data_IF_705699099450
#
_entry.id   IF_705699099450
#
_cell.length_a   1.000
_cell.length_b   1.000
_cell.length_c   1.000
_cell.angle_alpha   90.00
_cell.angle_beta   90.00
_cell.angle_gamma   90.00
#
_symmetry.space_group_name_H-M   'P 1'
#
loop_
_entity.id
_entity.type
_entity.pdbx_description
1 polymer ?
#
# COMPACT_ATOMS: atom_id res chain seq x y z
N UNK A 1 -7.10 21.72 -3.52
CA UNK A 1 -6.41 21.90 -2.59
C UNK A 1 -7.01 21.45 -1.01
N UNK A 2 -6.51 20.60 -0.19
CA UNK A 2 -6.96 20.70 1.23
C UNK A 2 -6.86 22.23 2.05
N UNK A 3 -7.64 22.46 2.90
CA UNK A 3 -7.51 24.11 3.72
C UNK A 3 -6.78 23.53 4.93
N UNK A 4 -6.49 24.97 5.01
CA UNK A 4 -5.61 24.56 6.51
C UNK A 4 -5.93 23.55 7.53
N UNK A 5 -7.41 23.98 7.63
CA UNK A 5 -8.40 23.52 8.48
C UNK A 5 -8.55 22.07 8.83
N UNK A 6 -8.78 21.48 7.36
CA UNK A 6 -8.80 20.10 7.27
C UNK A 6 -7.07 19.60 7.44
N UNK A 7 -6.04 20.18 6.72
CA UNK A 7 -5.05 19.37 7.11
C UNK A 7 -4.57 19.30 8.38
N UNK A 8 -5.28 20.40 9.59
CA UNK A 8 -4.78 20.01 10.86
C UNK A 8 -5.95 19.37 11.70
N UNK A 9 -6.93 19.10 11.42
CA UNK A 9 -7.78 18.16 11.94
C UNK A 9 -7.01 16.34 11.45
N UNK A 10 -6.77 16.51 10.08
CA UNK A 10 -6.17 15.60 9.43
C UNK A 10 -5.15 14.77 10.17
N UNK A 11 -4.28 15.71 10.16
CA UNK A 11 -2.84 15.60 10.90
C UNK A 11 -3.01 15.03 12.54
N UNK A 12 -4.11 15.64 13.34
CA UNK A 12 -4.09 15.41 14.72
C UNK A 12 -4.77 13.77 14.36
N UNK A 13 -5.68 13.92 13.69
CA UNK A 13 -6.38 12.41 13.13
C UNK A 13 -5.44 10.87 13.13
N UNK A 14 -4.57 11.43 12.45
CA UNK A 14 -2.84 10.57 11.90
C UNK A 14 -2.27 10.59 13.21
N UNK A 15 -1.97 11.56 13.90
CA UNK A 15 -0.79 11.87 15.19
C UNK A 15 -1.01 10.21 15.84
N UNK A 16 -2.65 10.71 16.45
CA UNK A 16 -3.45 9.72 17.26
C UNK A 16 -3.54 8.38 17.04
N UNK A 17 -3.85 8.16 15.57
CA UNK A 17 -3.76 6.49 15.13
C UNK A 17 -2.05 6.28 15.29
N UNK A 18 -1.17 6.89 14.82
CA UNK A 18 0.33 6.54 14.47
C UNK A 18 0.62 6.24 16.38
N UNK A 19 0.39 6.75 17.22
CA UNK A 19 0.74 6.89 18.51
C UNK A 19 0.47 5.50 18.90
N UNK A 20 -1.39 5.19 18.95
CA UNK A 20 -2.08 3.92 19.04
C UNK A 20 -1.38 2.72 18.71
N UNK A 21 -1.02 2.96 17.51
CA UNK A 21 0.09 1.60 16.81
C UNK A 21 0.89 1.58 17.05
N UNK A 22 1.94 2.48 17.58
CA UNK A 22 3.64 2.16 18.16
C UNK A 22 3.36 1.69 19.64
N UNK A 23 2.05 2.58 20.54
CA UNK A 23 2.33 1.59 21.44
C UNK A 23 1.44 0.21 21.66
N UNK A 24 0.96 -0.05 20.34
CA UNK A 24 0.16 -1.57 20.47
C UNK A 24 1.02 -2.38 20.19
N UNK A 25 1.82 -2.38 19.14
CA UNK A 25 2.88 -2.76 18.58
C UNK A 25 4.57 -2.96 19.13
N UNK A 26 4.26 -2.21 20.28
CA UNK A 26 5.86 -2.05 21.42
C UNK A 26 6.77 -1.65 19.86
N UNK A 27 6.59 -0.37 19.46
CA UNK A 27 7.73 -0.14 18.66
C UNK A 27 8.47 0.79 19.05
N UNK A 28 9.48 1.47 19.15
CA UNK A 28 10.37 2.67 19.76
C UNK A 28 9.68 3.79 18.95
N UNK A 29 9.56 4.02 18.17
CA UNK A 29 8.76 5.31 17.26
C UNK A 29 7.78 4.94 16.19
N UNK A 30 7.26 5.96 15.89
CA UNK A 30 5.37 6.61 15.09
C UNK A 30 6.41 7.46 13.92
N UNK A 31 5.71 7.07 13.35
CA UNK A 31 6.01 8.40 12.20
C UNK A 31 4.75 9.28 12.07
N UNK A 32 4.47 10.50 13.12
CA UNK A 32 3.02 11.33 13.62
C UNK A 32 2.97 12.95 12.21
N UNK A 33 4.23 12.77 12.26
CA UNK A 33 4.12 14.09 11.17
C UNK A 33 4.47 14.16 9.58
N UNK A 34 3.99 14.52 8.75
CA UNK A 34 4.08 14.55 7.24
C UNK A 34 3.77 15.99 6.61
N UNK A 35 4.85 15.86 6.00
CA UNK A 35 5.01 17.65 4.96
C UNK A 35 3.25 17.71 3.75
N UNK A 36 2.90 19.00 3.91
CA UNK A 36 1.82 18.86 3.80
C UNK A 36 2.14 18.88 2.05
N UNK A 37 3.12 18.37 1.19
CA UNK A 37 3.30 18.10 -0.35
C UNK A 37 3.15 16.58 -0.46
N UNK A 38 2.81 15.74 0.71
CA UNK A 38 2.54 14.62 0.72
C UNK A 38 1.19 13.99 0.79
N UNK A 39 0.14 15.34 0.93
CA UNK A 39 -0.94 15.02 1.15
C UNK A 39 -1.41 15.34 -0.39
N UNK A 40 -1.91 13.94 -0.85
CA UNK A 40 -2.70 13.75 -2.29
C UNK A 40 -4.16 13.77 -2.07
N UNK A 41 -4.87 14.66 -2.80
CA UNK A 41 -6.32 14.56 -2.67
C UNK A 41 -7.09 13.80 -4.16
N UNK A 42 -7.64 12.53 -3.63
CA UNK A 42 -8.08 12.08 -4.53
C UNK A 42 -10.06 12.23 -4.75
N UNK A 43 -10.48 12.15 -5.54
CA UNK A 43 -11.99 11.98 -5.69
C UNK A 43 -12.01 10.82 -6.23
N UNK A 44 -12.99 9.92 -5.57
CA UNK A 44 -13.64 8.50 -5.86
C UNK A 44 -15.06 8.62 -5.34
N UNK A 45 -15.46 8.35 -6.29
CA UNK A 45 -17.06 8.31 -6.70
C UNK A 45 -17.96 9.53 -5.91
N UNK A 46 -17.26 10.51 -6.04
CA UNK A 46 -17.43 12.04 -6.10
C UNK A 46 -17.42 12.57 -4.37
N UNK A 47 -16.86 11.41 -3.62
CA UNK A 47 -16.06 11.77 -2.51
C UNK A 47 -14.89 11.95 -2.43
N UNK A 48 -14.21 12.95 -1.44
CA UNK A 48 -13.23 13.20 -0.95
C UNK A 48 -12.40 12.27 -0.19
N UNK A 49 -10.75 12.05 -0.48
CA UNK A 49 -10.08 11.47 0.54
C UNK A 49 -8.84 11.86 0.14
N UNK A 50 -7.94 11.72 1.58
CA UNK A 50 -6.81 12.69 1.59
C UNK A 50 -5.76 11.17 1.41
N UNK A 51 -4.66 11.08 0.62
CA UNK A 51 -3.74 10.05 0.87
C UNK A 51 -2.36 10.97 1.44
N UNK A 52 -1.69 10.09 2.53
CA UNK A 52 -1.02 10.94 3.34
C UNK A 52 0.06 9.70 3.27
N UNK A 53 1.59 10.13 2.84
CA UNK A 53 2.52 8.98 2.20
C UNK A 53 3.82 9.55 2.90
N UNK A 54 4.63 8.75 3.49
CA UNK A 54 6.36 8.95 3.94
C UNK A 54 6.54 9.38 2.82
N UNK A 55 7.47 10.18 2.92
CA UNK A 55 8.62 10.55 1.97
C UNK A 55 9.16 9.27 0.76
N UNK A 56 9.95 8.78 1.91
CA UNK A 56 9.93 7.09 1.02
C UNK A 56 9.08 6.46 0.22
N UNK A 57 7.77 5.84 0.90
CA UNK A 57 6.89 5.42 0.48
C UNK A 57 6.42 6.50 -0.80
N UNK A 58 6.13 7.44 -1.13
CA UNK A 58 6.32 8.67 -2.06
C UNK A 58 6.88 8.58 -3.02
N UNK A 59 8.09 8.63 -2.80
CA UNK A 59 9.31 8.59 -3.40
C UNK A 59 9.54 6.91 -4.30
N UNK A 60 9.54 6.21 -3.82
CA UNK A 60 9.19 4.06 -4.22
C UNK A 60 8.30 3.97 -5.25
N UNK A 61 6.98 4.61 -4.51
CA UNK A 61 5.75 4.33 -5.57
C UNK A 61 5.85 5.18 -6.90
N UNK A 62 6.13 6.62 -6.79
CA UNK A 62 5.43 7.65 -7.74
C UNK A 62 6.90 7.56 -8.09
N UNK A 63 8.14 7.21 -8.13
CA UNK A 63 8.99 7.04 -9.03
C UNK A 63 10.35 5.94 -8.96
N UNK A 64 10.81 5.70 -7.87
CA UNK A 64 11.92 4.38 -7.94
C UNK A 64 11.34 3.16 -8.34
N UNK A 65 10.38 2.87 -8.56
CA UNK A 65 9.62 1.61 -8.28
C UNK A 65 9.18 1.38 -10.04
N UNK A 66 8.70 2.57 -10.79
CA UNK A 66 8.62 1.96 -11.80
C UNK A 66 9.89 2.09 -13.20
N UNK A 67 10.64 3.27 -12.50
CA UNK A 67 12.30 3.29 -13.10
C UNK A 67 13.22 2.02 -12.91
N UNK A 68 12.91 1.45 -11.46
CA UNK A 68 13.60 -0.27 -11.86
C UNK A 68 12.78 -1.31 -12.18
N UNK A 69 11.51 -0.71 -12.35
CA UNK A 69 10.93 -1.74 -13.33
C UNK A 69 11.47 -1.53 -14.68
N UNK A 70 11.44 -0.45 -15.17
CA UNK A 70 12.07 -0.09 -16.10
C UNK A 70 13.68 -0.29 -17.02
N UNK A 71 14.13 -0.13 -15.74
CA UNK A 71 15.95 -0.16 -16.27
C UNK A 71 16.32 -1.80 -15.85
N UNK A 72 15.74 -2.44 -15.06
CA UNK A 72 16.07 -4.11 -14.55
C UNK A 72 14.96 -4.67 -14.66
N UNK A 73 14.37 -4.85 -15.70
CA UNK A 73 13.05 -5.84 -16.02
C UNK A 73 13.46 -7.57 -15.93
N UNK A 74 14.59 -7.76 -15.87
CA UNK A 74 15.10 -9.44 -15.76
C UNK A 74 14.89 -9.60 -13.88
N UNK A 75 14.87 -8.73 -13.25
CA UNK A 75 14.40 -8.71 -11.79
C UNK A 75 13.34 -9.18 -10.84
N UNK A 76 12.20 -8.68 -12.24
CA UNK A 76 10.76 -9.02 -12.16
C UNK A 76 10.77 -10.67 -12.21
N UNK A 77 9.30 -10.90 -12.17
CA UNK A 77 8.95 -12.21 -12.50
C UNK A 77 9.63 -13.19 -12.36
N UNK A 78 10.99 -13.43 -11.01
CA UNK A 78 11.81 -14.37 -10.78
C UNK A 78 10.93 -15.25 -9.76
N UNK A 79 10.11 -15.06 -9.01
CA UNK A 79 9.98 -15.61 -7.99
C UNK A 79 10.44 -15.18 -7.18
N UNK A 80 11.31 -14.57 -7.11
CA UNK A 80 12.16 -13.91 -5.63
C UNK A 80 11.92 -12.77 -5.14
N UNK A 81 11.16 -11.97 -3.91
CA UNK A 81 11.04 -10.95 -3.59
C UNK A 81 12.23 -10.34 -3.62
N UNK A 82 13.44 -10.77 -3.32
CA UNK A 82 14.72 -10.00 -3.07
C UNK A 82 15.03 -9.05 -4.27
N UNK A 83 14.80 -10.33 -5.19
CA UNK A 83 15.41 -9.41 -7.13
C UNK A 83 14.86 -7.95 -7.24
N UNK A 84 13.57 -7.81 -6.88
CA UNK A 84 12.45 -6.82 -6.94
C UNK A 84 13.35 -5.34 -6.10
N UNK A 85 13.73 -6.09 -4.62
CA UNK A 85 14.12 -5.22 -3.48
C UNK A 85 15.16 -4.65 -4.03
N UNK A 86 16.18 -5.71 -4.43
CA UNK A 86 18.04 -5.67 -5.45
C UNK A 86 17.60 -4.25 -6.68
N UNK A 87 16.31 -4.20 -7.29
CA UNK A 87 16.37 -3.59 -8.87
C UNK A 87 15.70 -2.03 -8.15
N UNK A 88 14.94 -1.93 -6.71
CA UNK A 88 15.01 -0.81 -6.24
C UNK A 88 16.20 -0.49 -5.51
N UNK A 89 16.82 -0.99 -4.78
CA UNK A 89 18.38 -0.21 -4.38
C UNK A 89 18.82 0.29 -5.12
N UNK A 90 19.07 -0.70 -6.63
CA UNK A 90 19.99 -0.11 -7.03
C UNK A 90 19.76 1.29 -7.91
N UNK A 91 18.28 1.99 -7.85
CA UNK A 91 17.79 2.97 -8.23
C UNK A 91 18.47 3.96 -7.15
N UNK A 92 18.60 3.87 -5.43
CA UNK A 92 19.29 4.55 -4.52
C UNK A 92 19.85 4.38 -3.83
N UNK A 93 21.26 3.82 -3.89
CA UNK A 93 22.18 2.61 -2.82
C UNK A 93 21.86 3.38 -1.97
N UNK A 94 21.76 3.49 -0.36
CA UNK A 94 21.12 4.11 0.15
C UNK A 94 21.71 2.80 2.11
N UNK A 95 22.60 2.53 2.42
CA UNK A 95 22.99 1.44 3.24
C UNK A 95 23.41 0.85 2.61
N UNK A 96 23.95 -1.09 3.69
CA UNK A 96 23.81 -2.02 2.54
C UNK A 96 22.79 -3.08 2.66
N UNK A 97 22.40 -3.34 1.49
CA UNK A 97 20.75 -4.31 1.40
C UNK A 97 19.94 -4.39 2.63
N UNK A 98 20.26 -5.29 3.30
CA UNK A 98 19.98 -5.87 4.48
C UNK A 98 19.34 -4.54 5.13
N UNK A 99 20.22 -4.01 5.25
CA UNK A 99 19.95 -2.09 6.00
C UNK A 99 18.47 -1.96 5.58
N UNK A 100 18.81 -1.84 4.27
CA UNK A 100 18.08 -1.55 3.41
C UNK A 100 16.44 -1.54 3.51
N UNK A 101 16.53 -3.40 3.68
CA UNK A 101 15.39 -3.73 3.55
C UNK A 101 14.77 -3.19 4.77
N UNK A 102 15.31 -3.92 5.84
CA UNK A 102 14.73 -3.27 7.26
C UNK A 102 14.31 -2.16 7.53
N UNK A 103 15.13 -0.82 6.60
CA UNK A 103 14.34 0.20 6.51
C UNK A 103 12.85 0.31 5.76
N UNK A 104 12.68 -0.21 4.58
CA UNK A 104 11.96 -0.53 4.07
C UNK A 104 10.85 -0.80 4.76
N UNK A 105 10.52 -1.74 5.58
CA UNK A 105 9.57 -2.74 6.24
C UNK A 105 9.05 -1.57 7.41
N UNK A 106 9.74 -0.55 7.72
CA UNK A 106 9.63 0.14 8.88
C UNK A 106 8.70 1.65 8.19
N UNK A 107 8.05 2.00 9.23
CA UNK A 107 7.32 3.46 9.07
C UNK A 107 7.47 3.97 6.98
N UNK A 108 7.55 2.93 6.34
CA UNK A 108 7.23 3.63 5.66
C UNK A 108 5.86 3.09 4.75
N UNK A 109 4.96 4.09 4.84
CA UNK A 109 3.55 3.69 4.52
C UNK A 109 2.92 5.14 3.93
N UNK A 110 1.37 4.15 3.24
CA UNK A 110 0.22 5.58 2.89
C UNK A 110 -0.86 5.40 3.98
N UNK A 111 -1.42 6.50 4.24
CA UNK A 111 -2.37 6.33 5.41
C UNK A 111 -3.59 7.17 3.62
N UNK A 112 -4.77 6.58 4.52
CA UNK A 112 -5.94 6.95 3.13
C UNK A 112 -7.11 6.94 4.25
N UNK A 113 -7.60 7.96 4.07
CA UNK A 113 -9.01 8.47 5.30
C UNK A 113 -10.03 9.41 3.85
N UNK A 114 -11.07 9.04 4.60
CA UNK A 114 -12.13 9.80 3.62
C UNK A 114 -12.08 11.61 4.27
N UNK A 115 -12.51 12.49 3.68
CA UNK A 115 -13.18 13.70 4.35
C UNK A 115 -14.70 13.90 3.83
N UNK A 116 -15.37 14.07 4.46
CA UNK A 116 -17.10 14.26 4.58
C UNK A 116 -17.20 15.67 5.12
N UNK A 117 -17.74 16.34 4.17
CA UNK A 117 -18.19 17.83 4.95
C UNK A 117 -17.11 18.87 5.48
N UNK A 118 -16.10 18.68 5.30
CA UNK A 118 -15.19 19.17 6.20
C UNK A 118 -14.60 18.56 7.70
N UNK A 119 -15.17 17.49 8.25
CA UNK A 119 -14.76 16.34 8.95
C UNK A 119 -13.99 15.17 8.17
N UNK A 120 -12.93 14.12 9.32
CA UNK A 120 -12.45 13.60 9.18
C UNK A 120 -13.16 11.97 9.30
N UNK A 121 -13.17 11.32 8.84
CA UNK A 121 -14.50 10.24 9.04
C UNK A 121 -13.06 9.38 9.44
N UNK A 122 -13.52 8.40 10.60
CA UNK A 122 -12.90 7.28 11.70
C UNK A 122 -11.98 6.16 10.68
N UNK A 123 -12.67 5.66 9.90
CA UNK A 123 -12.32 4.62 9.06
C UNK A 123 -11.07 5.09 8.41
N UNK A 124 -9.78 4.18 8.46
CA UNK A 124 -8.33 4.84 7.79
C UNK A 124 -8.13 2.86 7.56
N UNK A 125 -7.55 3.45 6.43
CA UNK A 125 -6.87 2.04 5.38
C UNK A 125 -5.09 2.79 5.58
N UNK A 126 -4.26 2.17 6.08
CA UNK A 126 -2.69 1.88 6.19
C UNK A 126 -2.30 1.34 5.20
N UNK A 127 -1.13 1.36 4.11
CA UNK A 127 -0.87 0.63 3.19
C UNK A 127 1.07 0.88 3.40
N UNK A 128 1.11 -0.27 3.39
CA UNK A 128 2.84 -0.03 3.94
C UNK A 128 3.30 -0.97 2.61
N UNK A 129 4.71 -0.53 2.78
CA UNK A 129 5.68 -0.95 0.69
C UNK A 129 5.34 -2.86 1.11
N UNK A 130 5.55 -3.52 2.21
CA UNK A 130 5.39 -4.56 3.02
C UNK A 130 5.63 -4.65 4.23
N UNK A 131 5.36 -5.82 5.26
CA UNK A 131 5.70 -6.19 6.41
C UNK A 131 6.48 -7.18 6.72
N UNK A 132 6.97 -8.34 5.85
CA UNK A 132 7.91 -9.28 6.08
C UNK A 132 8.07 -9.65 4.78
N UNK A 133 9.63 -10.49 4.75
CA UNK A 133 9.77 -11.50 3.94
C UNK A 133 10.01 -12.26 4.47
N UNK A 134 9.06 -13.47 3.65
CA UNK A 134 8.56 -14.76 4.17
C UNK A 134 9.25 -15.95 3.04
N UNK A 135 10.25 -16.84 3.67
CA UNK A 135 10.46 -18.21 2.82
C UNK A 135 9.45 -18.96 2.02
N UNK A 136 9.07 -19.26 0.85
CA UNK A 136 8.05 -19.86 -0.14
C UNK A 136 8.74 -21.48 0.32
N UNK A 137 7.85 -22.43 -0.17
CA UNK A 137 8.45 -23.51 -0.23
C UNK A 137 9.06 -24.00 -1.44
N UNK A 138 10.10 -22.96 -2.47
CA UNK A 138 11.03 -23.26 -3.58
C UNK A 138 11.96 -22.65 -2.83
N UNK A 139 11.82 -22.21 -1.51
CA UNK A 139 12.97 -21.37 -0.97
C UNK A 139 13.37 -19.70 -1.63
N UNK A 140 12.42 -19.42 -2.07
CA UNK A 140 12.64 -18.18 -2.69
C UNK A 140 12.16 -17.03 -1.39
N UNK A 141 11.84 -16.24 -1.58
CA UNK A 141 11.54 -14.76 -0.34
C UNK A 141 10.42 -14.25 -1.37
N UNK A 142 9.07 -14.09 -0.52
CA UNK A 142 8.04 -13.54 -1.05
C UNK A 142 7.38 -12.36 0.06
N UNK A 143 7.14 -11.16 -0.32
CA UNK A 143 6.31 -10.48 0.43
C UNK A 143 5.54 -10.44 1.22
N UNK A 144 5.09 -10.03 2.33
CA UNK A 144 3.50 -10.71 3.01
C UNK A 144 3.09 -9.57 3.61
N UNK A 145 2.07 -9.12 3.30
CA UNK A 145 1.52 -7.70 3.43
C UNK A 145 1.81 -6.69 2.50
N UNK A 146 1.02 -5.80 2.37
CA UNK A 146 1.75 -4.01 2.30
C UNK A 146 1.50 -4.30 0.06
N UNK A 147 1.41 -3.09 -0.14
CA UNK A 147 1.68 -2.93 -1.82
C UNK A 147 2.19 -3.74 -2.59
N UNK A 148 3.75 -4.09 -2.06
CA UNK A 148 4.95 -5.13 -2.89
C UNK A 148 4.35 -6.58 -2.91
N UNK A 149 3.41 -6.99 -1.72
CA UNK A 149 2.68 -8.02 -1.68
C UNK A 149 1.49 -8.22 -3.06
N UNK A 150 0.97 -6.66 -3.58
CA UNK A 150 -0.55 -7.25 -4.08
C UNK A 150 0.14 -6.97 -5.40
N UNK A 151 1.52 -6.15 -6.06
CA UNK A 151 1.91 -5.51 -7.32
C UNK A 151 2.51 -7.39 -8.10
N UNK A 152 2.57 -8.15 -7.53
CA UNK A 152 2.31 -9.61 -8.09
C UNK A 152 1.39 -10.02 -9.12
N UNK A 153 -0.11 -9.22 -9.18
CA UNK A 153 -0.63 -9.45 -9.62
C UNK A 153 -1.22 -8.30 -11.04
N UNK A 154 -0.35 -7.74 -11.05
CA UNK A 154 -0.16 -6.39 -11.92
C UNK A 154 1.03 -6.48 -12.65
N UNK A 155 0.43 -5.97 -13.98
CA UNK A 155 1.83 -5.86 -14.80
C UNK A 155 1.80 -4.47 -15.59
N UNK A 156 2.79 -4.09 -15.76
CA UNK A 156 3.29 -3.03 -16.43
C UNK A 156 4.28 -2.97 -18.27
N UNK A 157 2.96 -2.56 -19.31
CA UNK A 157 3.77 -3.29 -20.83
C UNK A 157 3.77 -4.84 -21.01
N UNK A 158 2.85 -5.62 -20.15
CA UNK A 158 3.12 -6.82 -20.23
C UNK A 158 4.53 -7.41 -18.90
N UNK A 159 5.13 -6.48 -18.50
CA UNK A 159 5.70 -7.14 -17.34
C UNK A 159 5.05 -7.19 -16.26
N UNK A 160 5.17 -8.46 -15.30
CA UNK A 160 4.41 -8.01 -13.94
C UNK A 160 5.31 -7.27 -13.36
N UNK A 161 4.43 -6.55 -12.30
CA UNK A 161 5.40 -5.70 -11.15
C UNK A 161 5.91 -6.34 -10.25
N UNK A 162 6.25 -7.17 -9.92
CA UNK A 162 7.16 -8.00 -8.98
C UNK A 162 7.07 -9.50 -9.46
N UNK A 163 6.98 -10.39 -8.52
CA UNK A 163 7.51 -12.27 -8.29
C UNK A 163 6.53 -13.07 -9.44
N UNK A 164 4.88 -12.29 -9.69
CA UNK A 164 4.40 -12.59 -10.39
C UNK A 164 4.43 -13.18 -11.66
N UNK A 165 3.14 -14.05 -12.58
CA UNK A 165 3.53 -13.90 -14.10
C UNK A 165 1.60 -13.15 -14.36
N UNK A 166 1.22 -12.68 -13.45
CA UNK A 166 0.20 -12.51 -13.79
C UNK A 166 0.21 -10.62 -14.95
N UNK A 167 -0.60 -10.58 -15.92
CA UNK A 167 -0.95 -9.66 -16.30
C UNK A 167 -2.21 -8.99 -16.68
N UNK A 168 -1.94 -8.21 -15.77
CA UNK A 168 -3.32 -7.09 -15.61
C UNK A 168 -2.30 -5.89 -15.92
N UNK A 169 -2.51 -5.33 -17.39
CA UNK A 169 -2.14 -3.69 -17.53
C UNK A 169 -2.50 -2.57 -16.91
N UNK A 170 -1.89 -1.96 -15.64
CA UNK A 170 -2.33 -0.67 -15.05
C UNK A 170 -0.77 -0.13 -15.73
N UNK A 171 -1.10 1.63 -15.46
CA UNK A 171 -0.09 2.47 -16.23
C UNK A 171 1.01 2.84 -15.41
N UNK A 172 0.61 2.75 -14.00
CA UNK A 172 1.31 3.12 -13.26
C UNK A 172 1.20 2.62 -11.23
N UNK A 173 1.95 2.85 -10.64
CA UNK A 173 1.95 1.75 -9.29
C UNK A 173 0.63 2.42 -8.73
N UNK A 174 0.67 3.72 -8.58
CA UNK A 174 -0.05 4.82 -7.46
C UNK A 174 -1.35 4.10 -8.05
N UNK A 175 -1.71 3.59 -9.31
CA UNK A 175 -3.30 3.26 -9.53
C UNK A 175 -4.02 1.97 -8.49
N UNK A 176 -3.03 1.27 -7.95
CA UNK A 176 -3.35 0.18 -6.60
C UNK A 176 -3.56 0.67 -5.63
N UNK A 177 -3.05 2.02 -5.10
CA UNK A 177 -3.51 3.04 -4.37
C UNK A 177 -5.28 3.01 -4.51
N UNK A 178 -5.35 4.05 -5.76
CA UNK A 178 -6.46 4.46 -5.77
C UNK A 178 -7.45 2.88 -6.07
N UNK A 179 -7.39 1.93 -6.38
CA UNK A 179 -7.93 0.53 -6.49
C UNK A 179 -8.50 -0.23 -4.51
N UNK A 180 -7.23 0.32 -4.05
CA UNK A 180 -7.19 -0.48 -2.49
C UNK A 180 -8.01 0.85 -2.12
N UNK A 181 -8.27 1.98 -2.35
CA UNK A 181 -9.38 3.13 -1.99
C UNK A 181 -10.77 2.68 -2.11
N UNK A 182 -10.67 2.76 -3.22
CA UNK A 182 -12.11 2.45 -4.00
C UNK A 182 -12.53 1.22 -3.30
N UNK A 183 -11.63 -0.34 -2.71
CA UNK A 183 -12.42 -1.18 -2.52
C UNK A 183 -12.96 -1.13 -1.08
N UNK A 184 -12.02 -0.43 -0.72
CA UNK A 184 -12.00 -0.26 1.19
C UNK A 184 -13.16 0.70 1.60
N UNK A 185 -13.25 1.65 0.93
CA UNK A 185 -13.99 2.88 1.09
C UNK A 185 -15.88 3.00 0.43
N UNK A 186 -15.97 2.14 -0.66
CA UNK A 186 -16.48 2.65 -1.72
C UNK A 186 -17.20 1.04 -2.11
N UNK A 187 -16.60 0.37 -2.35
CA UNK A 187 -17.34 -1.29 -2.64
C UNK A 187 -17.94 -1.84 -1.21
N UNK A 188 -19.15 -2.68 -1.94
CA UNK A 188 -19.83 -3.23 -0.63
C UNK A 188 -18.54 -4.41 -0.39
N UNK A 189 -18.12 -4.56 1.30
CA UNK A 189 -16.84 -5.19 1.73
C UNK A 189 -18.18 -6.42 2.81
N UNK A 190 -17.71 -7.64 2.82
CA UNK A 190 -18.04 -8.44 3.98
C UNK A 190 -16.89 -8.71 5.38
N UNK A 191 -17.28 -8.84 6.08
CA UNK A 191 -16.18 -9.15 7.23
C UNK A 191 -16.24 -10.57 7.25
N UNK A 192 -15.51 -11.18 6.66
CA UNK A 192 -15.26 -13.01 6.64
C UNK A 192 -15.34 -13.20 8.30
N UNK A 193 -14.24 -12.38 8.81
CA UNK A 193 -14.40 -12.74 10.17
C UNK A 193 -14.36 -11.01 11.30
N UNK A 194 -14.05 -10.93 12.60
CA UNK A 194 -13.97 -9.74 13.61
C UNK A 194 -12.56 -8.81 12.41
N UNK A 195 -11.80 -9.59 12.44
CA UNK A 195 -10.29 -8.89 11.86
C UNK A 195 -10.01 -8.56 10.31
N UNK A 196 -11.53 -9.82 9.39
CA UNK A 196 -11.09 -9.40 8.11
C UNK A 196 -12.22 -9.03 7.23
N UNK A 197 -11.82 -7.71 7.01
CA UNK A 197 -12.50 -7.50 5.56
C UNK A 197 -12.51 -7.74 4.20
N UNK A 198 -13.35 -8.16 3.71
CA UNK A 198 -13.32 -8.54 2.03
C UNK A 198 -13.99 -7.74 1.45
N UNK A 199 -13.65 -7.31 0.12
CA UNK A 199 -14.24 -6.59 -0.82
C UNK A 199 -13.78 -6.96 -1.97
N UNK A 200 -14.75 -6.42 -3.44
CA UNK A 200 -14.28 -6.62 -4.96
C UNK A 200 -14.86 -5.77 -5.39
N UNK A 201 -13.49 -5.50 -6.44
CA UNK A 201 -14.21 -4.67 -7.48
C UNK A 201 -13.89 -5.26 -9.09
N UNK A 202 -14.80 -4.92 -10.03
CA UNK A 202 -14.84 -5.49 -11.77
C UNK A 202 -13.78 -5.50 -12.01
N UNK A 203 -13.06 -5.98 -12.28
CA UNK A 203 -11.62 -5.82 -13.31
C UNK A 203 -12.06 -5.84 -15.03
N UNK A 204 -12.91 -6.89 -15.34
CA UNK A 204 -13.06 -6.70 -16.66
C UNK A 204 -14.64 -7.72 -16.79
N UNK A 205 -14.88 -8.39 -17.96
CA UNK A 205 -16.32 -9.10 -17.70
C UNK A 205 -16.47 -10.87 -17.45
N UNK A 206 -14.87 -11.19 -17.34
CA UNK A 206 -14.63 -12.44 -16.62
C UNK A 206 -14.09 -12.31 -15.20
N UNK A 207 -13.41 -10.97 -14.66
CA UNK A 207 -12.95 -11.61 -13.57
C UNK A 207 -13.30 -10.00 -12.68
N UNK A 208 -12.76 -10.57 -11.16
CA UNK A 208 -12.63 -9.37 -10.38
C UNK A 208 -11.31 -9.38 -9.55
N UNK A 209 -11.07 -8.15 -8.73
CA UNK A 209 -9.98 -8.11 -7.82
C UNK A 209 -10.68 -8.42 -6.30
N UNK A 210 -10.77 -9.77 -5.65
CA UNK A 210 -11.01 -9.49 -4.23
C UNK A 210 -9.44 -8.73 -3.72
N UNK A 211 -9.87 -7.77 -2.64
CA UNK A 211 -9.26 -7.44 -2.09
C UNK A 211 -9.95 -7.98 -0.35
N UNK A 212 -8.34 -8.16 0.27
CA UNK A 212 -8.00 -8.37 1.87
C UNK A 212 -7.60 -7.21 2.62
N UNK A 213 -8.46 -6.97 3.74
CA UNK A 213 -8.26 -6.37 3.86
C UNK A 213 -7.98 -6.66 5.86
N UNK A 214 -7.11 -6.31 6.53
CA UNK A 214 -7.04 -6.93 8.02
C UNK A 214 -7.25 -5.67 9.18
N UNK A 215 -8.39 -5.50 10.13
CA UNK A 215 -8.14 -5.17 11.02
C UNK A 215 -7.69 -4.98 12.40
N UNK A 216 -6.74 -3.89 12.76
CA UNK A 216 -5.74 -3.55 13.97
C UNK A 216 -7.28 -3.45 14.83
N UNK A 217 -7.61 -4.49 15.57
CA UNK A 217 -8.95 -3.54 16.69
C UNK A 217 -8.51 -2.69 17.84
N UNK A 218 -7.45 -3.04 18.13
CA UNK A 218 -6.94 -1.86 19.54
C UNK A 218 -6.58 -0.78 19.25
N UNK A 219 -6.07 -0.49 17.85
CA UNK A 219 -6.17 1.26 16.63
C UNK A 219 -7.41 1.20 16.42
N UNK A 220 -8.25 0.21 15.63
CA UNK A 220 -9.10 0.71 14.36
C UNK A 220 -8.42 1.12 13.36
N UNK A 221 -7.27 0.66 12.74
CA UNK A 221 -6.71 0.69 11.62
C UNK A 221 -6.82 -0.78 10.79
N UNK A 222 -7.28 -0.07 9.45
CA UNK A 222 -7.20 -1.33 8.42
C UNK A 222 -5.95 -1.36 7.70
N UNK A 223 -5.22 -2.58 7.81
CA UNK A 223 -4.51 -3.01 6.53
C UNK A 223 -4.47 -3.55 5.10
N UNK A 224 -4.45 -2.96 4.21
CA UNK A 224 -3.92 -4.11 2.96
C UNK A 224 -3.20 -5.47 3.59
N UNK A 225 -3.80 -6.68 3.29
CA UNK A 225 -2.95 -7.67 3.30
C UNK A 225 -2.82 -8.13 1.89
N UNK A 226 -3.95 -8.19 0.93
CA UNK A 226 -3.54 -9.11 -0.58
C UNK A 226 -4.58 -8.49 -1.48
N UNK A 227 -4.23 -8.86 -2.63
CA UNK A 227 -5.48 -8.70 -3.80
C UNK A 227 -5.44 -9.77 -4.54
N UNK A 228 -6.34 -10.45 -4.58
CA UNK A 228 -6.08 -11.85 -5.68
C UNK A 228 -7.51 -11.67 -6.70
N UNK A 229 -6.84 -12.20 -8.00
CA UNK A 229 -8.13 -12.05 -8.76
C UNK A 229 -8.27 -13.19 -8.97
N UNK A 230 -9.84 -13.20 -9.42
CA UNK A 230 -11.15 -14.18 -9.32
C UNK A 230 -11.91 -14.34 -10.03
N UNK A 231 -12.53 -15.14 -11.02
CA UNK A 231 -13.46 -15.31 -11.75
C UNK A 231 -14.86 -15.09 -11.12
N UNK A 232 -15.89 -14.04 -12.04
CA UNK A 232 -16.77 -13.38 -11.30
C UNK A 232 -17.55 -14.68 -11.09
#
# INVERSE_FOLDING_TARGET
MMTWEEFRKTREFIEGKSLALMKHETKDAAKTGFPINNYSKYLINGRTFYCIKSNVFKAIIEDYYFQAHKKFPEKFETGNALDVIDAIYLMEPTFDLERFIDFLKNEQFAYIIESKDGEIANKILRIDLFRQLDTNKEGKMEFTGGIFHTFKHFSIDNLNLSTGKDIHNIQYPEQIIHLAAEAFFIAEGTHENPKKLVSKIDLDDKYRLKFVFYLEENTQVYFIKTIHKEPK
#
